data_IF_179926095658
#
_entry.id   IF_179926095658
#
_cell.length_a   1.000
_cell.length_b   1.000
_cell.length_c   1.000
_cell.angle_alpha   90.00
_cell.angle_beta   90.00
_cell.angle_gamma   90.00
#
_symmetry.space_group_name_H-M   'P 1'
#
loop_
_entity.id
_entity.type
_entity.pdbx_description
1 polymer ?
#
# COMPACT_ATOMS: atom_id res chain seq x y z
N UNK A 1 18.36 14.70 -5.37
CA UNK A 1 19.19 13.93 -4.77
C UNK A 1 18.87 12.19 -5.06
N UNK A 2 19.55 11.49 -5.58
CA UNK A 2 19.05 10.39 -6.14
C UNK A 2 19.04 9.23 -4.56
N UNK A 3 18.95 9.77 -3.45
CA UNK A 3 18.86 8.45 -2.49
C UNK A 3 17.11 8.83 -2.27
N UNK A 4 17.10 9.72 -2.66
CA UNK A 4 15.33 9.41 -1.83
C UNK A 4 14.44 9.32 -3.30
N UNK A 5 15.04 8.80 -4.05
CA UNK A 5 13.84 8.45 -5.28
C UNK A 5 14.07 7.21 -4.72
N UNK A 6 15.51 6.50 -4.82
CA UNK A 6 15.48 5.23 -3.63
C UNK A 6 14.46 4.90 -2.63
N UNK A 7 14.75 5.69 -2.03
CA UNK A 7 14.00 5.51 -0.88
C UNK A 7 11.85 5.58 -1.37
N UNK A 8 11.79 6.20 -1.95
CA UNK A 8 10.30 6.49 -2.33
C UNK A 8 10.33 4.74 -3.03
N UNK A 9 10.75 4.38 -3.95
CA UNK A 9 11.06 2.88 -4.28
C UNK A 9 10.90 1.72 -3.28
N UNK A 10 11.33 1.83 -2.64
CA UNK A 10 12.04 1.04 -1.11
C UNK A 10 9.96 1.57 -0.04
N UNK A 11 9.64 2.60 -0.41
CA UNK A 11 8.24 2.49 0.43
C UNK A 11 7.42 1.78 -0.36
N UNK A 12 6.86 1.93 -1.74
CA UNK A 12 6.18 1.50 -2.52
C UNK A 12 5.97 -0.18 -2.30
N UNK A 13 7.52 -1.14 -2.00
CA UNK A 13 7.62 -2.66 -2.11
C UNK A 13 7.19 -2.31 -1.09
N UNK A 14 7.54 -1.69 0.56
CA UNK A 14 6.91 -2.30 1.55
C UNK A 14 5.41 -1.88 1.74
N UNK A 15 4.78 -1.02 1.10
CA UNK A 15 3.49 -1.09 1.16
C UNK A 15 2.92 -2.32 0.56
N UNK A 16 3.09 -2.68 -0.38
CA UNK A 16 3.29 -3.96 -1.27
C UNK A 16 2.94 -5.12 -0.56
N UNK A 17 4.27 -5.00 0.27
CA UNK A 17 4.71 -6.46 1.20
C UNK A 17 3.76 -6.64 2.65
N UNK A 18 3.18 -5.04 3.17
CA UNK A 18 2.11 -4.82 4.44
C UNK A 18 1.01 -5.40 3.82
N UNK A 19 0.95 -4.74 2.45
CA UNK A 19 -0.74 -5.22 1.93
C UNK A 19 -1.15 -6.69 1.77
N UNK A 20 0.18 -7.60 1.14
CA UNK A 20 0.29 -9.04 1.30
C UNK A 20 0.19 -9.80 2.44
N UNK A 21 0.95 -9.48 3.54
CA UNK A 21 0.66 -9.76 5.01
C UNK A 21 -0.77 -9.75 5.46
N UNK A 22 -1.12 -8.28 5.63
CA UNK A 22 -2.47 -8.16 5.57
C UNK A 22 -3.93 -8.96 5.27
N UNK A 23 -3.67 -9.21 3.64
CA UNK A 23 -4.64 -9.66 3.08
C UNK A 23 -4.07 -11.29 3.61
N UNK A 24 -2.83 -11.83 3.51
CA UNK A 24 -3.05 -13.57 3.68
C UNK A 24 -3.39 -13.89 5.25
N UNK A 25 -3.37 -12.96 6.33
CA UNK A 25 -4.15 -12.77 7.47
C UNK A 25 -5.80 -12.83 7.14
N UNK A 26 -5.88 -11.81 6.62
CA UNK A 26 -7.52 -11.98 6.30
C UNK A 26 -7.98 -13.19 5.76
N UNK A 27 -7.67 -13.71 4.96
CA UNK A 27 -7.56 -14.70 4.36
C UNK A 27 -7.70 -16.27 4.96
N UNK A 28 -6.35 -16.08 6.54
CA UNK A 28 -6.52 -17.00 7.58
C UNK A 28 -7.43 -17.08 8.55
N UNK A 29 -8.06 -15.78 8.83
CA UNK A 29 -8.73 -15.43 10.25
C UNK A 29 -10.29 -14.92 9.98
N UNK A 30 -10.73 -14.50 8.75
CA UNK A 30 -11.71 -14.07 8.66
C UNK A 30 -12.83 -14.94 7.76
N UNK A 31 -13.40 -15.68 8.37
CA UNK A 31 -14.45 -16.77 7.79
C UNK A 31 -15.72 -16.65 7.45
N UNK A 32 -16.14 -15.27 7.94
CA UNK A 32 -16.93 -14.55 7.36
C UNK A 32 -17.10 -13.41 6.31
N UNK A 33 -18.02 -13.87 5.16
CA UNK A 33 -17.66 -13.25 3.89
C UNK A 33 -17.87 -11.68 3.70
N UNK A 34 -18.94 -11.69 4.72
CA UNK A 34 -19.76 -10.32 4.41
C UNK A 34 -18.31 -9.40 5.22
N UNK A 35 -17.66 -9.65 6.57
CA UNK A 35 -16.67 -9.27 6.85
C UNK A 35 -15.44 -9.28 6.37
N UNK A 36 -15.21 -10.12 5.18
CA UNK A 36 -13.73 -10.09 4.86
C UNK A 36 -13.84 -9.31 3.58
N UNK A 37 -15.31 -9.16 3.15
CA UNK A 37 -15.38 -7.84 2.02
C UNK A 37 -14.92 -6.44 2.72
N UNK A 38 -15.73 -6.69 3.83
CA UNK A 38 -15.42 -5.16 4.21
C UNK A 38 -14.25 -4.77 4.50
N UNK A 39 -13.26 -5.66 5.59
CA UNK A 39 -11.89 -5.84 5.56
C UNK A 39 -10.50 -5.12 4.46
N UNK A 40 -11.10 -5.88 2.99
CA UNK A 40 -10.39 -5.88 1.97
C UNK A 40 -10.82 -4.59 1.64
N UNK A 41 -12.14 -3.91 1.53
CA UNK A 41 -12.03 -3.13 1.14
C UNK A 41 -11.71 -1.44 1.77
N UNK A 42 -11.70 -1.69 3.26
CA UNK A 42 -10.75 -0.91 4.06
C UNK A 42 -9.30 -1.21 3.66
N UNK A 43 -8.52 -2.14 3.51
CA UNK A 43 -6.89 -2.58 3.21
C UNK A 43 -6.91 -1.89 1.70
N UNK A 44 -8.06 -2.36 0.61
CA UNK A 44 -7.13 -1.09 -0.77
C UNK A 44 -7.68 0.07 -0.35
N UNK A 45 -8.78 1.11 -0.15
CA UNK A 45 -8.94 2.15 0.40
C UNK A 45 -7.35 2.90 0.99
N UNK A 46 -6.76 2.20 1.98
CA UNK A 46 -5.63 2.47 2.67
C UNK A 46 -4.42 2.20 2.15
N UNK A 47 -4.75 1.50 1.17
CA UNK A 47 -3.23 1.06 0.28
C UNK A 47 -3.28 1.91 -0.94
N UNK A 48 -4.84 2.55 -1.49
CA UNK A 48 -4.42 3.21 -2.38
C UNK A 48 -3.99 5.02 -2.21
N UNK A 49 -4.48 5.65 -0.72
CA UNK A 49 -3.93 6.51 -0.04
C UNK A 49 -2.58 6.63 -0.28
N UNK A 50 -1.81 5.55 0.46
CA UNK A 50 -0.53 5.62 0.81
C UNK A 50 0.39 5.28 -0.36
N UNK A 51 0.08 4.89 -1.73
CA UNK A 51 0.13 5.06 -3.04
C UNK A 51 -0.02 6.43 -3.57
N UNK A 52 -1.05 6.84 -3.58
CA UNK A 52 -0.83 8.60 -3.83
C UNK A 52 -0.12 9.02 -3.50
N UNK A 53 -0.33 9.09 -2.23
CA UNK A 53 1.02 9.71 -1.15
C UNK A 53 2.20 9.63 -1.52
N UNK A 54 2.70 8.42 -1.62
CA UNK A 54 4.14 7.72 -2.70
C UNK A 54 4.35 8.54 -3.93
N UNK A 55 3.28 8.54 -4.29
CA UNK A 55 3.37 8.56 -5.86
C UNK A 55 3.44 10.42 -6.43
N UNK A 56 3.02 11.03 -5.18
CA UNK A 56 2.80 12.32 -5.20
C UNK A 56 4.39 13.21 -5.07
N UNK A 57 4.49 12.26 -4.01
CA UNK A 57 6.24 12.60 -3.98
C UNK A 57 7.24 12.40 -5.00
N UNK A 58 7.13 11.33 -5.50
CA UNK A 58 7.76 11.07 -7.15
C UNK A 58 7.62 11.31 -7.82
N UNK A 59 6.52 12.23 -8.08
CA UNK A 59 6.46 13.34 -9.28
C UNK A 59 7.26 14.66 -9.04
N UNK A 60 7.10 14.81 -7.80
CA UNK A 60 7.67 16.05 -7.44
C UNK A 60 9.19 15.68 -7.61
N UNK A 61 10.20 14.61 -8.11
CA UNK A 61 11.58 14.47 -7.92
C UNK A 61 11.90 14.16 -9.84
N UNK A 62 10.68 13.88 -10.68
CA UNK A 62 10.77 13.88 -11.71
C UNK A 62 10.17 15.53 -12.60
N UNK A 63 9.20 16.03 -12.01
CA UNK A 63 9.08 17.64 -11.91
C UNK A 63 10.23 18.61 -12.08
N UNK A 64 11.12 18.32 -11.94
CA UNK A 64 12.69 19.26 -11.62
C UNK A 64 13.46 18.97 -12.46
#
# INVERSE_FOLDING_TARGET
>A
MPTEGLRSMVNVIQIGILFAIILFLDIIFVKNTLLFIGVLGVDLAVCGVLLSLVIKDIQKYFDY
#
